data_IF_803080189946
#
_entry.id   IF_803080189946
#
_cell.length_a   1.000
_cell.length_b   1.000
_cell.length_c   1.000
_cell.angle_alpha   90.00
_cell.angle_beta   90.00
_cell.angle_gamma   90.00
#
_symmetry.space_group_name_H-M   'P 1'
#
loop_
_entity.id
_entity.type
_entity.pdbx_description
1 polymer ?
#
# COMPACT_ATOMS: atom_id res chain seq x y z
N UNK A 1 12.54 20.16 -0.57
CA UNK A 1 12.27 19.72 -1.22
C UNK A 1 12.13 19.82 -2.95
N UNK A 2 11.10 21.08 -3.16
CA UNK A 2 11.18 21.38 -4.92
C UNK A 2 12.83 21.60 -5.30
N UNK A 3 13.51 22.50 -4.83
CA UNK A 3 14.69 22.95 -5.84
C UNK A 3 15.41 21.87 -6.02
N UNK A 4 15.68 20.87 -4.88
CA UNK A 4 16.22 19.49 -5.41
C UNK A 4 15.89 18.78 -6.04
N UNK A 5 14.18 18.62 -6.31
CA UNK A 5 13.62 18.21 -7.70
C UNK A 5 14.02 18.87 -8.91
N UNK A 6 14.00 20.28 -9.34
CA UNK A 6 14.30 20.89 -10.01
C UNK A 6 15.61 20.85 -10.69
N UNK A 7 16.85 20.80 -9.63
CA UNK A 7 17.86 20.70 -9.72
C UNK A 7 18.76 19.35 -10.56
N UNK A 8 17.89 18.29 -9.99
CA UNK A 8 18.19 17.54 -9.56
C UNK A 8 17.59 15.90 -11.18
N UNK A 9 16.16 16.17 -11.03
CA UNK A 9 15.49 15.40 -11.76
C UNK A 9 15.60 15.92 -13.32
N UNK A 10 16.02 14.96 -14.59
CA UNK A 10 16.06 15.04 -15.52
C UNK A 10 14.79 14.37 -16.61
N UNK A 11 14.21 13.66 -15.98
CA UNK A 11 13.34 12.48 -16.67
C UNK A 11 12.25 11.68 -15.22
N UNK A 12 11.26 11.75 -15.06
CA UNK A 12 10.48 11.67 -14.60
C UNK A 12 8.77 10.99 -14.85
N UNK A 13 8.13 9.83 -14.26
CA UNK A 13 7.03 9.61 -14.73
C UNK A 13 5.70 9.53 -13.42
N UNK A 14 4.77 9.49 -13.15
CA UNK A 14 4.15 9.40 -12.11
C UNK A 14 4.22 7.98 -11.31
N UNK A 15 4.45 7.21 -12.66
CA UNK A 15 4.33 5.31 -12.07
C UNK A 15 5.79 5.00 -11.35
N UNK A 16 6.92 5.36 -12.48
CA UNK A 16 8.08 4.84 -12.17
C UNK A 16 9.21 5.60 -11.57
N UNK A 17 8.53 7.02 -10.76
CA UNK A 17 9.34 8.17 -10.64
C UNK A 17 10.50 8.40 -11.40
N UNK A 18 11.41 8.78 -10.74
CA UNK A 18 12.76 9.41 -11.32
C UNK A 18 13.38 8.57 -11.90
N UNK A 19 13.13 8.20 -13.19
CA UNK A 19 14.05 8.13 -13.96
C UNK A 19 15.65 7.95 -14.56
N UNK A 20 15.58 9.66 -14.76
CA UNK A 20 16.96 10.19 -15.06
C UNK A 20 17.07 11.40 -14.01
N UNK A 21 18.35 11.61 -13.71
CA UNK A 21 18.93 12.96 -12.68
C UNK A 21 20.39 13.18 -13.45
N UNK A 22 20.84 14.57 -12.89
CA UNK A 22 21.38 15.22 -13.22
C UNK A 22 22.99 14.47 -12.63
N UNK A 23 23.95 14.33 -13.25
CA UNK A 23 25.23 13.10 -12.89
C UNK A 23 25.66 14.41 -11.77
N UNK A 24 25.76 15.53 -12.00
CA UNK A 24 26.46 16.47 -10.96
C UNK A 24 25.80 16.60 -9.59
N UNK A 25 24.79 16.18 -9.50
CA UNK A 25 24.06 15.60 -7.80
C UNK A 25 23.88 14.01 -7.57
N UNK A 26 24.65 13.51 -6.60
CA UNK A 26 24.44 12.29 -5.67
C UNK A 26 23.75 12.76 -4.76
N UNK A 27 22.08 11.68 -5.66
CA UNK A 27 21.04 11.41 -5.19
C UNK A 27 21.40 10.69 -3.62
N UNK A 28 21.97 9.53 -3.45
CA UNK A 28 22.04 8.94 -2.30
C UNK A 28 23.12 9.45 -1.49
N UNK A 29 23.97 10.22 -1.46
CA UNK A 29 24.17 10.98 -0.72
C UNK A 29 23.36 12.01 0.46
N UNK A 30 22.88 12.78 -0.76
CA UNK A 30 21.17 13.62 -0.69
C UNK A 30 21.39 12.88 1.21
N UNK A 31 20.32 11.82 0.44
CA UNK A 31 19.88 10.85 1.29
C UNK A 31 19.91 10.36 2.18
N UNK A 32 21.32 10.12 2.44
CA UNK A 32 21.82 9.47 3.97
C UNK A 32 22.28 11.46 4.77
N UNK A 33 22.92 11.69 4.31
CA UNK A 33 22.94 13.58 4.64
C UNK A 33 22.01 14.20 5.59
N UNK A 34 20.58 13.99 4.89
CA UNK A 34 19.43 14.89 5.36
C UNK A 34 18.56 14.16 5.29
N UNK A 35 18.21 13.17 4.55
CA UNK A 35 17.20 12.10 4.60
C UNK A 35 16.67 11.21 5.29
N UNK A 36 17.69 10.39 5.35
CA UNK A 36 17.83 9.50 6.75
C UNK A 36 17.61 9.73 7.88
N UNK A 37 18.67 10.23 8.50
CA UNK A 37 18.45 10.91 10.09
C UNK A 37 17.11 11.43 10.61
N UNK A 38 16.37 11.97 9.14
CA UNK A 38 15.00 12.62 9.86
C UNK A 38 14.11 11.68 10.05
N UNK A 39 13.94 10.39 8.60
CA UNK A 39 13.15 9.54 9.10
C UNK A 39 13.80 8.37 9.89
N UNK A 40 14.55 8.65 10.87
CA UNK A 40 14.94 7.84 11.91
C UNK A 40 14.55 8.28 13.28
N UNK A 41 14.15 9.22 13.27
CA UNK A 41 14.08 10.53 14.29
C UNK A 41 12.93 10.00 14.86
N UNK A 42 13.03 9.61 16.43
CA UNK A 42 11.74 8.77 17.36
C UNK A 42 10.51 9.76 17.69
N UNK A 43 10.74 10.50 17.74
CA UNK A 43 9.61 11.75 17.81
C UNK A 43 8.54 12.00 16.26
N UNK A 44 8.05 11.53 16.16
CA UNK A 44 7.30 11.24 14.80
C UNK A 44 6.31 12.39 15.17
N UNK A 45 5.98 13.27 15.80
CA UNK A 45 5.00 14.90 16.30
C UNK A 45 6.58 15.58 15.67
N UNK A 46 7.43 16.23 16.02
CA UNK A 46 8.23 16.64 15.78
C UNK A 46 8.41 16.89 13.88
N UNK A 47 8.27 17.85 13.86
CA UNK A 47 8.19 18.71 12.15
C UNK A 47 8.13 17.75 11.11
N UNK A 48 6.64 17.42 11.57
CA UNK A 48 5.85 16.27 10.51
C UNK A 48 5.73 16.58 9.10
N UNK A 49 5.92 18.11 8.58
CA UNK A 49 6.01 18.73 7.15
C UNK A 49 7.71 18.28 6.46
N UNK A 50 8.80 18.42 7.43
CA UNK A 50 9.97 17.86 7.13
C UNK A 50 10.00 16.31 6.99
N UNK A 51 9.80 15.62 8.16
CA UNK A 51 9.52 14.24 7.96
C UNK A 51 8.80 14.09 6.41
N UNK A 52 7.64 14.21 6.23
CA UNK A 52 6.56 14.13 4.58
C UNK A 52 7.22 14.29 4.14
N UNK A 53 8.15 15.46 4.04
CA UNK A 53 9.07 15.97 2.74
C UNK A 53 10.40 14.44 2.32
N UNK A 54 10.79 13.70 3.57
CA UNK A 54 11.81 13.09 3.80
C UNK A 54 10.77 11.90 2.75
N UNK A 55 10.00 11.21 3.56
CA UNK A 55 9.52 9.90 2.46
C UNK A 55 9.01 10.23 1.21
N UNK A 56 8.19 11.65 0.80
CA UNK A 56 8.58 12.38 -0.04
C UNK A 56 9.49 11.80 -1.06
N UNK A 57 10.81 12.33 -0.80
CA UNK A 57 11.68 12.32 -1.16
C UNK A 57 12.07 10.80 -1.80
N UNK A 58 12.36 9.79 -0.61
CA UNK A 58 12.81 8.58 -0.46
C UNK A 58 11.30 7.60 -1.79
N UNK A 59 10.40 7.94 -1.62
CA UNK A 59 9.57 7.85 -3.08
C UNK A 59 9.84 8.05 -4.08
N UNK A 60 10.14 9.18 -4.02
CA UNK A 60 10.37 10.22 -5.25
C UNK A 60 11.52 9.22 -6.63
N UNK A 61 13.18 9.26 -5.26
CA UNK A 61 13.86 8.86 -5.75
C UNK A 61 14.40 7.22 -5.49
N UNK A 62 13.13 6.44 -5.58
CA UNK A 62 13.16 5.00 -4.86
C UNK A 62 14.16 4.09 -6.40
N UNK A 63 14.06 4.57 -7.44
CA UNK A 63 15.28 4.15 -8.31
C UNK A 63 16.51 4.27 -8.17
N UNK A 64 17.29 5.49 -8.15
CA UNK A 64 17.99 5.57 -7.25
C UNK A 64 18.58 5.02 -5.84
N UNK A 65 17.74 4.79 -5.03
CA UNK A 65 18.24 4.24 -3.76
C UNK A 65 18.84 2.98 -4.01
N UNK A 66 19.52 2.56 -3.51
CA UNK A 66 19.97 0.96 -3.13
C UNK A 66 19.16 0.07 -3.03
N UNK A 67 18.99 -1.19 -2.98
CA UNK A 67 17.88 -2.45 -2.67
C UNK A 67 18.21 -2.59 -1.46
N UNK A 68 19.33 -2.40 -0.61
CA UNK A 68 19.13 -2.30 0.84
C UNK A 68 19.14 -1.03 1.69
N UNK A 69 18.88 0.00 0.92
CA UNK A 69 18.34 1.30 1.56
C UNK A 69 16.90 1.05 1.58
N UNK A 70 16.33 0.48 0.31
CA UNK A 70 15.26 0.32 0.66
C UNK A 70 14.82 -0.66 1.76
N UNK A 71 15.18 -2.07 1.42
CA UNK A 71 14.99 -2.88 2.93
C UNK A 71 15.19 -2.11 4.19
N UNK A 72 16.11 -1.27 4.63
CA UNK A 72 16.26 -0.49 5.76
C UNK A 72 14.86 0.27 6.20
N UNK A 73 14.47 0.74 4.78
CA UNK A 73 12.91 1.81 5.05
C UNK A 73 12.06 1.16 5.18
N UNK A 74 12.11 -0.09 5.15
CA UNK A 74 10.34 -0.68 5.34
C UNK A 74 10.01 -0.49 6.96
N UNK A 75 11.09 -0.66 7.60
CA UNK A 75 10.46 -0.76 8.85
C UNK A 75 10.02 0.73 9.37
N UNK A 76 10.72 1.75 9.05
CA UNK A 76 10.96 3.10 9.68
C UNK A 76 9.81 3.50 8.86
N UNK A 77 9.40 3.26 7.49
CA UNK A 77 7.67 3.33 6.80
C UNK A 77 6.84 2.78 8.04
N UNK A 78 7.01 1.56 8.24
CA UNK A 78 5.51 1.38 9.18
C UNK A 78 5.59 1.52 10.63
N UNK A 79 6.93 2.13 11.06
CA UNK A 79 6.98 3.05 12.28
C UNK A 79 6.08 4.55 12.04
N UNK A 80 6.62 4.61 11.02
CA UNK A 80 5.46 6.11 10.41
C UNK A 80 3.67 5.73 10.12
N UNK A 81 3.56 4.45 9.98
CA UNK A 81 2.00 4.14 9.87
C UNK A 81 1.34 4.92 11.37
N UNK A 82 2.18 4.52 12.60
CA UNK A 82 1.32 4.87 13.70
C UNK A 82 1.56 6.50 14.04
N UNK A 83 1.77 7.08 12.80
CA UNK A 83 1.63 8.32 13.10
C UNK A 83 0.59 9.17 13.88
N UNK A 84 0.42 10.37 14.09
CA UNK A 84 -1.35 10.88 14.12
C UNK A 84 -1.53 11.40 13.23
N UNK A 85 -0.36 12.64 12.85
CA UNK A 85 -0.45 13.30 11.65
C UNK A 85 -0.90 12.67 10.34
N UNK A 86 -2.18 12.68 10.08
CA UNK A 86 -2.65 12.43 8.40
C UNK A 86 -1.65 12.08 7.82
N UNK A 87 -1.13 13.12 7.20
CA UNK A 87 -0.10 13.79 6.05
C UNK A 87 1.10 12.53 6.36
N UNK A 88 1.51 12.19 7.77
CA UNK A 88 2.29 11.53 8.00
C UNK A 88 2.83 10.03 7.36
N UNK A 89 1.03 9.44 8.11
CA UNK A 89 0.84 7.94 7.58
C UNK A 89 0.62 7.92 6.44
N UNK A 90 -0.29 9.21 5.56
CA UNK A 90 -0.64 8.63 3.87
C UNK A 90 0.62 8.91 3.50
N UNK A 91 2.38 9.57 3.62
CA UNK A 91 2.77 9.76 2.49
C UNK A 91 3.51 8.36 3.22
N UNK A 92 3.38 7.64 4.46
CA UNK A 92 4.31 6.45 4.17
C UNK A 92 3.51 5.23 3.74
N UNK A 93 2.55 4.82 4.16
CA UNK A 93 1.40 4.20 2.96
C UNK A 93 1.65 4.58 1.56
N UNK A 94 1.78 5.42 0.88
CA UNK A 94 2.26 5.73 -0.56
C UNK A 94 3.63 5.41 -0.87
N UNK A 95 4.21 5.47 0.19
CA UNK A 95 5.58 4.95 -0.35
C UNK A 95 5.90 3.71 0.14
N UNK A 96 5.29 2.97 0.71
CA UNK A 96 5.39 1.59 1.02
C UNK A 96 4.80 0.71 -0.37
N UNK A 97 3.66 1.14 -0.55
CA UNK A 97 3.16 0.96 -2.09
C UNK A 97 4.05 0.67 -3.12
N UNK A 98 4.69 2.09 -3.37
CA UNK A 98 5.80 2.38 -4.02
C UNK A 98 6.91 1.61 -4.53
N UNK A 99 7.54 1.42 -3.31
CA UNK A 99 8.07 0.27 -2.41
C UNK A 99 8.38 -0.80 -3.32
N UNK A 100 6.96 -1.31 -2.89
CA UNK A 100 6.67 -2.62 -3.23
C UNK A 100 6.42 -3.06 -4.63
N UNK A 101 5.90 -2.03 -5.52
CA UNK A 101 6.16 -1.93 -6.76
C UNK A 101 7.25 -1.44 -7.65
N UNK A 102 8.39 -0.96 -7.23
CA UNK A 102 9.73 -0.67 -7.71
C UNK A 102 10.43 -1.93 -7.94
N UNK A 103 11.10 -2.01 -9.62
CA UNK A 103 11.50 -2.79 -9.95
C UNK A 103 13.00 -2.18 -10.39
N UNK A 104 14.04 -3.13 -10.36
CA UNK A 104 15.57 -3.02 -10.78
C UNK A 104 15.66 -2.96 -12.45
N UNK A 105 16.64 -2.54 -12.77
CA UNK A 105 17.36 -2.24 -14.13
C UNK A 105 16.50 -3.56 -14.97
N UNK A 106 16.52 -4.96 -14.80
CA UNK A 106 16.51 -5.86 -15.39
C UNK A 106 14.98 -6.56 -14.70
N UNK A 107 13.61 -5.85 -14.67
CA UNK A 107 12.28 -5.98 -14.14
C UNK A 107 11.92 -6.90 -13.09
N UNK A 108 13.54 -7.21 -12.62
CA UNK A 108 13.19 -7.54 -10.85
C UNK A 108 12.82 -7.47 -9.48
N UNK A 109 11.63 -7.15 -8.75
CA UNK A 109 11.33 -6.98 -7.84
C UNK A 109 12.40 -6.11 -7.10
N UNK A 110 12.66 -5.03 -6.03
CA UNK A 110 13.71 -4.67 -5.18
C UNK A 110 13.17 -4.94 -4.15
N UNK A 111 12.17 -5.03 -4.12
CA UNK A 111 11.45 -5.89 -2.82
C UNK A 111 10.37 -6.32 -3.04
N UNK A 112 10.56 -8.16 -2.84
CA UNK A 112 9.52 -8.56 -3.09
C UNK A 112 8.82 -9.47 -1.90
N UNK A 113 8.37 -10.76 -2.46
CA UNK A 113 7.96 -11.56 -1.54
C UNK A 113 9.02 -12.10 -0.31
N UNK A 114 10.08 -12.17 -0.63
CA UNK A 114 11.18 -12.69 -0.10
C UNK A 114 11.16 -11.43 1.40
N UNK A 115 11.51 -10.65 0.65
CA UNK A 115 11.70 -9.36 1.77
C UNK A 115 10.58 -9.01 2.79
N UNK A 116 9.44 -9.10 2.14
CA UNK A 116 8.55 -8.95 2.68
C UNK A 116 7.82 -9.46 3.57
N UNK A 117 7.52 -11.07 3.70
CA UNK A 117 7.62 -11.49 4.52
C UNK A 117 7.51 -11.79 6.04
N UNK A 118 8.43 -10.99 6.65
CA UNK A 118 9.25 -10.90 7.73
C UNK A 118 8.70 -9.49 8.43
N UNK A 119 7.84 -9.23 7.47
CA UNK A 119 7.26 -7.72 7.77
C UNK A 119 5.61 -7.58 7.72
N UNK A 120 4.95 -8.99 6.60
CA UNK A 120 3.94 -8.50 6.26
C UNK A 120 2.89 -8.65 7.07
N UNK A 121 2.56 -9.62 8.65
CA UNK A 121 1.39 -9.13 9.44
C UNK A 121 1.79 -8.04 9.81
N UNK A 122 3.25 -7.37 10.79
CA UNK A 122 2.90 -6.21 11.50
C UNK A 122 2.29 -4.46 10.47
N UNK A 123 2.98 -5.01 9.06
CA UNK A 123 2.66 -3.96 7.97
C UNK A 123 1.18 -4.15 7.99
N UNK A 124 0.63 -4.99 7.43
CA UNK A 124 -0.84 -5.59 7.32
C UNK A 124 -1.71 -5.05 8.14
N UNK A 125 -1.39 -5.40 9.74
CA UNK A 125 -2.44 -4.95 11.20
C UNK A 125 -1.90 -3.43 11.00
N UNK A 126 -0.91 -2.70 10.79
CA UNK A 126 -0.70 -1.22 11.33
C UNK A 126 -1.42 -0.44 9.71
N UNK A 127 -1.60 -0.81 8.93
CA UNK A 127 -2.21 -0.40 7.87
C UNK A 127 -3.67 -0.39 8.11
N UNK A 128 -4.49 -1.91 7.95
CA UNK A 128 -5.97 -1.70 8.88
C UNK A 128 -6.48 -1.38 9.96
N UNK A 129 -5.65 -0.79 10.80
CA UNK A 129 -5.53 0.01 11.97
C UNK A 129 -5.94 1.71 11.70
N UNK A 130 -5.46 1.73 10.51
CA UNK A 130 -5.15 3.07 10.06
C UNK A 130 -6.44 3.48 9.77
N UNK A 131 -7.09 2.22 8.74
CA UNK A 131 -8.71 2.28 8.23
C UNK A 131 -9.54 2.21 9.01
N UNK A 132 -9.21 1.29 10.10
CA UNK A 132 -10.28 1.31 11.10
C UNK A 132 -10.25 2.99 11.93
N UNK A 133 -9.57 3.57 12.00
CA UNK A 133 -9.45 4.66 13.20
C UNK A 133 -9.85 5.73 12.09
N UNK A 134 -9.77 5.89 10.75
CA UNK A 134 -10.16 7.00 10.03
C UNK A 134 -11.63 7.89 9.82
N UNK A 135 -11.69 8.62 10.06
CA UNK A 135 -13.33 9.45 9.90
C UNK A 135 -13.33 8.99 8.31
N UNK A 136 -12.33 9.45 7.29
CA UNK A 136 -12.32 9.52 6.13
C UNK A 136 -11.39 8.47 5.25
N UNK A 137 -11.84 7.76 4.43
CA UNK A 137 -11.47 7.15 3.75
C UNK A 137 -10.66 7.62 3.12
N UNK A 138 -8.72 6.40 3.79
CA UNK A 138 -7.94 7.10 2.74
C UNK A 138 -7.34 5.99 1.33
N UNK A 139 -7.17 6.67 0.67
CA UNK A 139 -6.93 5.36 -1.09
C UNK A 139 -5.55 5.11 -0.93
N UNK A 140 -4.67 6.12 -0.36
CA UNK A 140 -3.38 5.26 -0.26
C UNK A 140 -3.20 4.63 0.67
N UNK A 141 -3.68 4.25 1.72
CA UNK A 141 -3.45 3.11 3.09
C UNK A 141 -4.60 1.83 2.10
N UNK A 142 -5.61 2.12 1.61
CA UNK A 142 -6.24 1.02 0.57
C UNK A 142 -5.29 0.29 -0.40
N UNK A 143 -4.47 1.26 -1.49
CA UNK A 143 -3.76 1.02 -2.22
C UNK A 143 -2.98 0.60 -1.66
N UNK A 144 -2.07 0.70 -0.09
CA UNK A 144 -1.05 -0.28 -0.14
C UNK A 144 -1.45 -1.10 0.40
N UNK A 145 -2.30 -1.98 0.87
CA UNK A 145 -3.22 -3.66 1.28
C UNK A 145 -3.00 -4.05 0.31
N UNK A 146 -3.42 -3.63 -0.64
CA UNK A 146 -4.10 -4.21 -2.37
C UNK A 146 -2.47 -4.42 -2.51
N UNK A 147 -1.02 -3.60 -2.44
CA UNK A 147 -0.37 -3.88 -3.09
C UNK A 147 0.32 -5.12 -2.01
N UNK A 148 0.35 -5.30 -0.96
CA UNK A 148 1.07 -5.44 0.43
C UNK A 148 0.54 -6.95 -0.19
N UNK A 149 -0.60 -7.24 -0.06
CA UNK A 149 -1.23 -8.55 -0.22
C UNK A 149 -0.92 -9.40 -1.39
N UNK A 150 -0.88 -8.51 -3.05
CA UNK A 150 -0.40 -8.91 -4.05
C UNK A 150 0.97 -9.12 -4.02
N UNK A 151 1.58 -8.77 -3.63
CA UNK A 151 3.29 -9.36 -3.42
C UNK A 151 3.18 -10.51 -2.46
N UNK A 152 2.78 -10.36 -1.33
CA UNK A 152 2.61 -11.42 -0.54
C UNK A 152 2.50 -12.87 -1.18
N UNK A 153 1.17 -12.96 -2.27
CA UNK A 153 0.67 -14.27 -2.53
C UNK A 153 0.34 -14.87 -1.49
N UNK A 154 0.61 -16.28 -1.52
CA UNK A 154 0.34 -17.33 -0.48
C UNK A 154 0.92 -17.16 0.96
N UNK A 155 2.04 -16.31 1.24
CA UNK A 155 2.35 -16.23 2.68
C UNK A 155 1.34 -15.15 3.25
N UNK A 156 0.19 -14.79 2.53
CA UNK A 156 -1.19 -14.34 3.62
C UNK A 156 -1.97 -15.50 4.26
N UNK A 157 -1.75 -16.37 3.47
CA UNK A 157 -2.31 -17.57 4.89
C UNK A 157 -2.50 -17.28 5.99
N UNK A 158 -1.24 -17.47 6.69
CA UNK A 158 -1.43 -17.28 7.85
C UNK A 158 -2.27 -15.95 8.76
N UNK A 159 -2.94 -15.10 7.87
CA UNK A 159 -3.57 -14.04 8.25
C UNK A 159 -4.87 -13.60 7.44
N UNK A 160 -5.09 -14.64 6.96
CA UNK A 160 -6.49 -14.67 6.19
C UNK A 160 -7.29 -14.51 6.50
N UNK A 161 -7.64 -14.75 7.86
CA UNK A 161 -8.52 -14.80 8.37
C UNK A 161 -9.14 -13.02 8.90
N UNK A 162 -8.16 -12.68 9.37
CA UNK A 162 -8.10 -11.28 10.36
C UNK A 162 -8.28 -10.51 8.87
N UNK A 163 -7.29 -10.88 8.14
CA UNK A 163 -7.19 -9.54 6.85
C UNK A 163 -9.20 -9.81 6.03
N UNK A 164 -9.69 -10.57 6.10
CA UNK A 164 -11.00 -11.19 5.38
C UNK A 164 -11.93 -10.57 6.37
N UNK A 165 -11.72 -10.42 7.79
CA UNK A 165 -12.38 -9.77 8.99
C UNK A 165 -12.56 -8.32 8.79
N UNK A 166 -11.56 -7.55 8.41
CA UNK A 166 -10.98 -6.24 8.24
C UNK A 166 -11.48 -6.12 6.92
N UNK A 167 -11.63 -6.55 6.02
CA UNK A 167 -12.11 -5.76 4.55
C UNK A 167 -13.68 -6.35 4.73
N UNK A 168 -14.52 -7.09 5.24
CA UNK A 168 -15.72 -7.53 5.08
C UNK A 168 -16.12 -5.95 6.28
N UNK A 169 -15.58 -5.66 7.53
CA UNK A 169 -15.77 -4.67 7.86
C UNK A 169 -16.29 -3.19 7.22
N UNK A 170 -14.64 -2.89 6.45
CA UNK A 170 -14.64 -2.04 5.55
C UNK A 170 -15.33 -1.52 4.39
N UNK A 171 -15.77 -2.88 3.67
CA UNK A 171 -16.89 -3.32 2.74
C UNK A 171 -18.25 -2.91 3.31
N UNK A 172 -18.22 -3.40 4.45
CA UNK A 172 -19.99 -3.04 5.18
C UNK A 172 -19.86 -1.39 5.10
N UNK A 173 -18.75 -0.38 5.58
CA UNK A 173 -19.01 0.72 5.81
C UNK A 173 -19.31 1.57 4.35
N UNK A 174 -18.26 0.96 3.73
CA UNK A 174 -18.29 1.66 2.14
C UNK A 174 -19.93 1.27 1.14
N UNK A 175 -20.57 0.08 1.70
CA UNK A 175 -21.72 -0.38 0.68
C UNK A 175 -22.77 0.99 1.47
N UNK A 176 -22.54 1.04 2.34
CA UNK A 176 -23.54 1.99 3.60
C UNK A 176 -23.66 3.48 2.56
N UNK A 177 -22.19 3.65 2.65
CA UNK A 177 -22.67 5.11 2.07
C UNK A 177 -21.20 5.20 1.40
N UNK A 178 -20.96 5.17 -0.31
CA UNK A 178 -19.97 4.97 -1.02
C UNK A 178 -19.42 6.68 -1.26
N UNK A 179 -18.54 7.28 -0.76
CA UNK A 179 -17.75 8.49 -0.98
C UNK A 179 -16.82 8.81 -1.64
N UNK A 180 -15.63 7.08 -1.87
CA UNK A 180 -14.90 7.40 -1.92
C UNK A 180 -14.46 6.48 -3.01
N UNK A 181 -14.55 6.89 -4.61
CA UNK A 181 -14.61 5.79 -5.40
C UNK A 181 -13.04 5.22 -5.63
N UNK A 182 -12.18 5.92 -5.37
CA UNK A 182 -10.71 5.28 -5.47
C UNK A 182 -10.49 4.31 -4.00
N UNK A 183 -11.06 4.32 -3.19
CA UNK A 183 -10.53 3.82 -1.97
C UNK A 183 -11.35 2.38 -2.26
N UNK A 184 -12.43 2.66 -2.85
CA UNK A 184 -13.31 1.52 -2.98
C UNK A 184 -13.13 0.71 -4.25
N UNK A 185 -12.77 1.29 -5.18
CA UNK A 185 -11.78 -0.11 -6.09
C UNK A 185 -10.69 -0.32 -5.69
N UNK A 186 -9.81 0.16 -4.67
CA UNK A 186 -8.59 -0.72 -4.20
C UNK A 186 -9.18 -1.71 -3.35
N UNK A 187 -10.14 -1.56 -2.37
CA UNK A 187 -10.88 -2.35 -1.55
C UNK A 187 -11.02 -3.67 -2.06
N UNK A 188 -12.25 -3.55 -3.41
CA UNK A 188 -12.48 -4.89 -4.44
C UNK A 188 -11.41 -5.34 -4.81
N UNK A 189 -10.05 -4.16 -5.47
CA UNK A 189 -8.99 -5.07 -5.92
C UNK A 189 -8.31 -5.79 -4.76
N UNK A 190 -8.49 -5.32 -3.20
CA UNK A 190 -8.00 -5.95 -2.23
C UNK A 190 -8.35 -7.46 -1.90
N UNK A 191 -10.29 -7.82 -2.49
CA UNK A 191 -10.78 -8.89 -2.28
C UNK A 191 -10.22 -9.68 -3.54
N UNK A 192 -9.90 -8.93 -4.61
CA UNK A 192 -9.40 -10.18 -5.67
C UNK A 192 -8.47 -10.50 -5.37
N UNK A 193 -7.58 -9.82 -5.10
CA UNK A 193 -5.95 -10.49 -4.43
C UNK A 193 -5.91 -11.33 -3.63
N UNK A 194 -6.58 -10.67 -2.80
CA UNK A 194 -6.82 -12.08 -1.47
C UNK A 194 -7.49 -13.43 -1.51
N UNK A 195 -8.77 -13.32 -2.62
CA UNK A 195 -9.20 -14.90 -3.06
C UNK A 195 -8.39 -15.47 -4.42
N UNK A 196 -7.68 -14.65 -5.02
CA UNK A 196 -6.36 -15.48 -5.99
C UNK A 196 -5.74 -16.08 -5.17
N UNK A 197 -4.80 -15.41 -3.88
CA UNK A 197 -3.72 -15.67 -3.34
C UNK A 197 -4.25 -16.75 -2.32
N UNK A 198 -5.38 -17.07 -2.14
CA UNK A 198 -5.52 -18.07 -1.14
C UNK A 198 -5.97 -19.52 -1.39
N UNK A 199 -7.32 -18.86 -2.28
CA UNK A 199 -8.47 -20.26 -3.15
C UNK A 199 -7.24 -20.52 -4.10
N UNK A 200 -6.54 -19.75 -4.98
CA UNK A 200 -5.49 -20.49 -5.55
C UNK A 200 -4.37 -21.43 -5.57
N UNK A 201 -4.04 -21.43 -4.07
CA UNK A 201 -3.54 -22.52 -3.48
C UNK A 201 -4.40 -23.46 -3.09
N UNK A 202 -5.40 -23.44 -2.39
CA UNK A 202 -6.33 -24.08 -2.10
C UNK A 202 -7.75 -24.06 -1.89
N UNK A 203 -8.44 -24.75 -3.13
CA UNK A 203 -9.52 -24.95 -2.94
C UNK A 203 -10.56 -25.05 -1.65
N UNK A 204 -10.22 -25.32 -0.97
CA UNK A 204 -11.08 -25.66 0.65
C UNK A 204 -11.54 -24.65 1.19
N UNK A 205 -10.75 -23.40 1.44
CA UNK A 205 -11.44 -22.06 1.15
C UNK A 205 -11.91 -21.18 0.87
N UNK A 206 -12.22 -21.55 -0.30
CA UNK A 206 -13.64 -20.87 -1.14
C UNK A 206 -14.91 -20.63 -0.44
N UNK A 207 -15.50 -22.04 0.51
CA UNK A 207 -16.85 -21.49 1.12
C UNK A 207 -16.60 -20.25 2.33
N UNK A 208 -15.56 -20.36 2.90
CA UNK A 208 -14.94 -19.75 4.19
C UNK A 208 -15.32 -18.15 3.24
N UNK A 209 -15.20 -17.74 1.94
CA UNK A 209 -14.54 -16.49 1.20
C UNK A 209 -16.48 -16.20 1.02
N UNK A 210 -16.97 -17.56 -0.04
CA UNK A 210 -18.40 -17.17 -0.03
C UNK A 210 -19.31 -16.71 1.21
N UNK A 211 -19.00 -17.21 2.18
CA UNK A 211 -19.67 -17.09 3.40
C UNK A 211 -19.16 -15.59 3.73
N UNK A 212 -18.31 -14.75 4.01
CA UNK A 212 -17.86 -13.71 4.23
C UNK A 212 -18.09 -12.63 3.38
N UNK A 213 -18.67 -12.94 1.84
CA UNK A 213 -18.68 -11.94 0.64
C UNK A 213 -20.03 -11.91 0.63
N UNK A 214 -20.41 -13.19 0.29
CA UNK A 214 -22.05 -13.05 -0.63
C UNK A 214 -22.86 -12.19 0.50
N UNK A 215 -22.83 -12.11 1.30
CA UNK A 215 -23.87 -10.87 2.19
C UNK A 215 -23.71 -9.52 1.93
N UNK A 216 -22.50 -9.03 2.01
CA UNK A 216 -22.36 -7.49 1.46
C UNK A 216 -23.00 -7.21 0.27
N UNK A 217 -22.16 -8.02 -0.73
CA UNK A 217 -22.38 -8.15 -2.43
C UNK A 217 -24.13 -8.21 -2.59
N UNK A 218 -24.68 -9.10 -2.10
CA UNK A 218 -26.19 -9.49 -1.93
C UNK A 218 -26.93 -7.58 -1.76
N UNK A 219 -26.64 -7.01 -0.30
CA UNK A 219 -26.48 -6.07 -0.28
C UNK A 219 -26.16 -4.38 -1.32
N UNK A 220 -25.24 -4.90 -1.49
CA UNK A 220 -24.65 -3.89 -3.33
C UNK A 220 -25.73 -4.32 -4.01
N UNK A 221 -26.07 -5.38 -4.96
CA UNK A 221 -26.99 -5.27 -5.66
C UNK A 221 -28.46 -5.48 -5.60
N UNK A 222 -28.99 -5.39 -3.94
CA UNK A 222 -30.75 -4.79 -3.78
C UNK A 222 -30.08 -3.43 -3.74
N UNK A 223 -29.01 -2.94 -3.07
CA UNK A 223 -29.57 -1.29 -2.75
C UNK A 223 -29.08 -0.76 -4.36
N UNK A 224 -29.13 -1.13 -5.59
CA UNK A 224 -28.75 -1.02 -7.13
C UNK A 224 -27.58 0.49 -6.46
N UNK A 225 -26.43 0.22 -5.72
CA UNK A 225 -24.99 0.59 -6.12
C UNK A 225 -24.65 0.14 -7.48
N UNK A 226 -24.34 1.17 -8.23
CA UNK A 226 -24.23 0.94 -9.81
C UNK A 226 -22.69 0.60 -9.84
N UNK A 227 -22.12 1.99 -9.06
CA UNK A 227 -20.72 1.51 -8.88
C UNK A 227 -20.26 0.30 -8.38
N UNK A 228 -20.81 -0.22 -7.49
CA UNK A 228 -19.95 -1.55 -7.46
C UNK A 228 -20.29 -2.76 -8.13
N UNK A 229 -21.20 -2.70 -8.83
CA UNK A 229 -21.91 -3.81 -9.76
C UNK A 229 -20.63 -4.67 -10.62
N UNK A 230 -19.82 -3.81 -11.15
CA UNK A 230 -19.02 -4.39 -12.02
C UNK A 230 -18.25 -5.20 -11.09
N UNK A 231 -17.63 -4.91 -9.79
CA UNK A 231 -16.42 -5.48 -9.11
C UNK A 231 -18.02 -6.19 -8.56
N UNK A 232 -18.42 -6.55 -8.04
CA UNK A 232 -18.88 -7.76 -7.72
C UNK A 232 -19.09 -8.99 -8.83
N UNK A 233 -19.34 -8.41 -10.30
CA UNK A 233 -19.23 -9.37 -11.04
C UNK A 233 -17.96 -10.07 -11.30
N UNK A 234 -16.77 -9.19 -11.10
CA UNK A 234 -15.53 -9.89 -11.24
C UNK A 234 -14.99 -10.51 -10.23
N UNK A 235 -15.38 -10.50 -9.41
CA UNK A 235 -15.54 -11.03 -8.00
C UNK A 235 -15.91 -12.74 -8.60
N UNK A 236 -17.24 -12.82 -8.68
CA UNK A 236 -17.43 -13.82 -9.27
C UNK A 236 -16.88 -14.44 -10.39
N UNK A 237 -16.79 -14.03 -11.20
CA UNK A 237 -15.69 -14.36 -12.73
C UNK A 237 -14.54 -14.89 -12.84
N UNK A 238 -13.54 -14.32 -11.89
CA UNK A 238 -12.35 -15.16 -11.24
C UNK A 238 -12.55 -16.33 -10.92
N UNK A 239 -13.41 -17.29 -10.72
CA UNK A 239 -13.69 -18.68 -10.40
C UNK A 239 -13.46 -20.05 -11.48
N UNK A 240 -13.33 -19.38 -12.61
CA UNK A 240 -12.36 -20.17 -13.82
C UNK A 240 -10.96 -20.68 -13.99
#
# INVERSE_FOLDING_TARGET
>A
MHLVLAVTVRAQSAAHGVRETNAAVNVVEIFNAHVLPELQAPDLAARPIVKAGAIKFASTFRNQLPVETVRQLMPLLGNHLAAEQVVLHTYAAACIERFLGAKDAAGAPKFGRAELRPFLQPLVAALFALVEKAEQENEYVMKAIMRALSVAEGDVMPVTGEVLAKIKAALARVCANPRNPRFNHFLFESIAVLVRAVCGQDGGHVGAFEDALFPPFQTVLQMDVAEFTPYVFQAFARRG
#
